data_IF_701503274067
#
_entry.id   IF_701503274067
#
_cell.length_a   1.000
_cell.length_b   1.000
_cell.length_c   1.000
_cell.angle_alpha   90.00
_cell.angle_beta   90.00
_cell.angle_gamma   90.00
#
_symmetry.space_group_name_H-M   'P 1'
#
loop_
_entity.id
_entity.type
_entity.pdbx_description
1 polymer ?
#
# COMPACT_ATOMS: atom_id res chain seq x y z
N UNK A 1 -18.73 -6.73 15.62
CA UNK A 1 -17.72 -7.42 15.53
C UNK A 1 -17.68 -6.50 16.56
N UNK A 2 -16.81 -7.03 17.66
CA UNK A 2 -15.71 -6.38 18.76
C UNK A 2 -14.45 -5.99 17.71
N UNK A 3 -14.05 -4.78 17.75
CA UNK A 3 -13.36 -3.97 16.88
C UNK A 3 -12.60 -3.26 18.20
N UNK A 4 -11.35 -3.17 18.66
CA UNK A 4 -10.73 -2.73 19.22
C UNK A 4 -9.83 -1.30 18.65
N UNK A 5 -10.38 -0.18 18.66
CA UNK A 5 -9.63 0.89 17.94
C UNK A 5 -8.22 1.76 18.67
N UNK A 6 -7.58 1.79 17.92
CA UNK A 6 -6.34 2.63 18.75
C UNK A 6 -5.98 3.72 18.17
N UNK A 7 -5.64 4.61 18.70
CA UNK A 7 -5.18 6.15 17.82
C UNK A 7 -3.72 6.09 18.38
N UNK A 8 -2.98 6.75 17.33
CA UNK A 8 -1.43 6.97 17.17
C UNK A 8 -1.41 8.44 16.87
N UNK A 9 -0.96 8.92 17.84
CA UNK A 9 -0.69 10.17 17.08
C UNK A 9 0.59 10.31 17.28
N UNK A 10 1.10 11.54 15.63
CA UNK A 10 2.44 11.31 15.15
C UNK A 10 3.32 12.72 16.31
N UNK A 11 2.57 13.20 16.84
CA UNK A 11 3.20 14.04 17.96
C UNK A 11 3.15 15.78 16.84
N UNK A 12 4.33 16.03 17.49
CA UNK A 12 4.41 17.40 17.10
C UNK A 12 4.75 17.72 15.44
N UNK A 13 5.47 16.55 14.44
CA UNK A 13 6.24 16.84 13.50
C UNK A 13 5.88 15.58 12.58
N UNK A 14 5.18 16.17 11.31
CA UNK A 14 4.90 14.98 10.04
C UNK A 14 6.29 14.13 10.11
N UNK A 15 5.41 13.14 10.13
CA UNK A 15 6.16 11.70 9.98
C UNK A 15 6.97 11.01 8.43
N UNK A 16 5.74 11.12 7.70
CA UNK A 16 5.88 11.02 6.39
C UNK A 16 5.37 9.53 6.30
N UNK A 17 5.25 8.81 5.64
CA UNK A 17 4.62 7.33 5.36
C UNK A 17 4.82 6.16 6.19
N UNK A 18 6.77 6.39 5.80
CA UNK A 18 7.25 5.17 6.77
C UNK A 18 7.67 5.40 7.81
N UNK A 19 7.60 6.85 8.19
CA UNK A 19 7.66 6.94 10.13
C UNK A 19 6.59 6.77 10.75
N UNK A 20 5.38 7.24 10.20
CA UNK A 20 3.86 6.69 10.17
C UNK A 20 3.77 5.73 10.72
N UNK A 21 4.14 4.36 9.39
CA UNK A 21 3.80 3.32 9.55
C UNK A 21 5.05 2.87 11.12
N UNK A 22 6.16 3.23 11.40
CA UNK A 22 6.70 2.96 11.95
C UNK A 22 6.22 2.88 13.31
N UNK A 23 5.90 4.41 13.42
CA UNK A 23 5.29 4.52 15.02
C UNK A 23 4.15 4.11 15.20
N UNK A 24 3.38 3.93 14.34
CA UNK A 24 1.82 2.73 14.38
C UNK A 24 2.20 0.78 14.81
N UNK A 25 3.54 0.42 14.30
CA UNK A 25 3.73 -0.21 14.65
C UNK A 25 4.53 -0.78 15.96
N UNK A 26 5.20 0.14 16.31
CA UNK A 26 5.87 0.53 17.91
C UNK A 26 4.71 0.34 18.91
N UNK A 27 3.00 0.58 18.30
CA UNK A 27 2.29 0.11 19.46
C UNK A 27 1.65 -0.57 19.58
N UNK A 28 2.18 -1.79 18.53
CA UNK A 28 1.27 -2.99 19.06
C UNK A 28 2.44 -4.19 19.13
N UNK A 29 2.36 -5.32 19.24
CA UNK A 29 2.71 -6.27 19.22
C UNK A 29 2.95 -7.64 18.52
N UNK A 30 1.91 -7.08 17.30
CA UNK A 30 2.16 -7.77 16.10
C UNK A 30 3.31 -8.07 15.15
N UNK A 31 3.20 -8.87 14.28
CA UNK A 31 4.40 -9.27 13.66
C UNK A 31 4.20 -8.46 12.04
N UNK A 32 3.02 -8.58 11.45
CA UNK A 32 2.64 -8.20 10.55
C UNK A 32 1.29 -7.51 10.15
N UNK A 33 1.39 -7.09 9.34
CA UNK A 33 0.26 -5.34 9.55
C UNK A 33 -0.03 -4.95 7.89
N UNK A 34 -2.25 -5.22 8.47
CA UNK A 34 -2.53 -4.94 6.49
C UNK A 34 -2.27 -3.44 6.75
N UNK A 35 -2.34 -2.39 5.74
CA UNK A 35 -2.16 -0.96 6.13
C UNK A 35 -3.01 -0.89 4.91
N UNK A 36 -3.56 0.26 5.19
CA UNK A 36 -5.01 0.78 4.26
C UNK A 36 -4.78 1.78 4.09
N UNK A 37 -4.20 2.95 3.12
CA UNK A 37 -3.98 4.45 2.68
C UNK A 37 -6.08 4.89 3.07
N UNK A 38 -6.17 5.85 3.64
CA UNK A 38 -7.83 6.75 4.19
C UNK A 38 -8.22 7.15 2.56
N UNK A 39 -6.86 7.69 1.78
CA UNK A 39 -7.57 8.14 0.67
C UNK A 39 -8.16 7.56 -0.94
N UNK A 40 -8.16 5.76 -1.07
CA UNK A 40 -8.57 4.99 -1.83
C UNK A 40 -10.48 4.67 -1.38
N UNK A 41 -10.89 4.75 -2.05
CA UNK A 41 -12.42 4.53 -1.77
C UNK A 41 -12.25 3.05 -2.15
N UNK A 42 -12.59 1.91 -0.78
CA UNK A 42 -12.61 0.97 0.03
C UNK A 42 -14.23 0.72 -0.01
N UNK A 43 -13.89 -0.74 -0.52
CA UNK A 43 -15.25 -1.47 -1.09
C UNK A 43 -15.66 -3.05 -0.93
N UNK A 44 -16.29 -3.80 -1.06
CA UNK A 44 -16.64 -5.28 -1.06
C UNK A 44 -15.64 -5.99 -2.39
N UNK A 45 -15.37 -5.11 -3.36
CA UNK A 45 -14.52 -5.80 -3.98
C UNK A 45 -12.77 -6.05 -3.51
N UNK A 46 -12.46 -5.19 -2.49
CA UNK A 46 -11.31 -5.39 -1.94
C UNK A 46 -10.74 -6.75 -1.16
N UNK A 47 -12.46 -7.39 -1.08
CA UNK A 47 -12.13 -8.14 0.15
C UNK A 47 -11.25 -9.65 -0.16
N UNK A 48 -11.93 -9.93 -1.25
CA UNK A 48 -11.47 -11.04 -1.75
C UNK A 48 -10.16 -11.16 -1.91
N UNK A 49 -9.52 -10.03 -2.92
CA UNK A 49 -8.41 -10.18 -3.22
C UNK A 49 -7.24 -9.76 -2.28
N UNK A 50 -7.66 -9.05 -1.53
CA UNK A 50 -7.13 -8.66 -0.28
C UNK A 50 -6.54 -10.20 0.96
N UNK A 51 -7.71 -11.08 0.97
CA UNK A 51 -7.62 -12.66 1.50
C UNK A 51 -6.79 -13.53 0.32
N UNK A 52 -6.96 -13.36 -0.73
CA UNK A 52 -5.60 -13.81 -1.30
C UNK A 52 -4.50 -13.15 -1.45
N UNK A 53 -4.42 -11.96 -1.24
CA UNK A 53 -2.63 -11.49 -1.09
C UNK A 53 -2.56 -11.94 0.10
N UNK A 54 -3.14 -12.11 1.47
CA UNK A 54 -2.77 -12.37 2.85
C UNK A 54 -2.21 -14.06 2.33
N UNK A 55 -3.10 -14.92 2.28
CA UNK A 55 -2.77 -16.33 2.18
C UNK A 55 -1.59 -16.29 0.67
N UNK A 56 -1.15 -15.35 -0.21
CA UNK A 56 0.21 -15.72 -0.79
C UNK A 56 1.34 -14.96 0.30
N UNK A 57 0.97 -13.73 0.83
CA UNK A 57 1.66 -13.66 1.70
C UNK A 57 2.65 -14.50 2.83
N UNK A 58 1.37 -15.32 3.41
CA UNK A 58 2.27 -16.29 4.76
C UNK A 58 2.83 -17.67 3.90
N UNK A 59 2.24 -18.16 2.99
CA UNK A 59 2.78 -19.41 2.06
C UNK A 59 3.87 -18.87 1.71
N UNK A 60 4.43 -17.82 1.12
CA UNK A 60 5.82 -17.37 0.39
C UNK A 60 6.78 -16.60 1.48
N UNK A 61 6.01 -16.55 2.72
CA UNK A 61 7.15 -16.29 3.93
C UNK A 61 7.87 -14.88 3.43
N UNK A 62 6.90 -13.90 2.84
CA UNK A 62 7.28 -12.81 2.00
C UNK A 62 7.01 -11.60 2.82
N UNK A 63 8.09 -10.53 3.09
CA UNK A 63 7.59 -9.28 4.14
C UNK A 63 7.39 -8.50 3.99
N UNK A 64 6.77 -7.81 2.26
CA UNK A 64 6.19 -6.91 1.85
C UNK A 64 5.50 -7.05 0.37
N UNK A 65 3.86 -7.02 0.80
CA UNK A 65 3.29 -7.20 -0.45
C UNK A 65 2.41 -5.95 -0.99
N UNK A 66 2.27 -5.38 -1.86
CA UNK A 66 1.43 -4.06 -2.44
C UNK A 66 0.32 -5.08 -3.03
N UNK A 67 -0.89 -4.74 -3.28
CA UNK A 67 -2.23 -4.86 -3.92
C UNK A 67 -1.51 -3.44 -4.84
N UNK A 68 -1.35 -3.82 -5.85
CA UNK A 68 -1.83 -2.94 -7.51
C UNK A 68 -2.42 -3.18 -7.93
N UNK A 69 -2.90 -1.85 -9.22
CA UNK A 69 -3.80 -2.43 -10.14
C UNK A 69 -3.54 -1.46 -11.63
N UNK A 70 -3.73 -2.15 -12.68
CA UNK A 70 -3.22 -1.31 -13.94
C UNK A 70 -3.54 -0.54 -13.58
N UNK A 71 -2.86 0.39 -14.55
CA UNK A 71 -3.57 2.48 -14.56
C UNK A 71 -4.91 2.78 -15.54
N UNK A 72 -5.07 1.60 -16.32
CA UNK A 72 -6.28 1.39 -17.13
C UNK A 72 -7.44 1.24 -16.21
N UNK A 73 -7.57 1.00 -15.49
CA UNK A 73 -8.75 0.45 -14.11
C UNK A 73 -9.09 1.54 -13.28
N UNK A 74 -7.91 2.42 -13.24
CA UNK A 74 -8.06 3.85 -12.64
C UNK A 74 -9.26 4.35 -12.91
N UNK A 75 -9.86 5.05 -11.77
CA UNK A 75 -10.60 6.36 -12.69
C UNK A 75 -10.07 7.39 -12.78
N UNK A 76 -9.40 8.08 -12.03
CA UNK A 76 -8.48 9.31 -12.88
C UNK A 76 -7.64 8.78 -13.24
N UNK A 77 -8.00 8.84 -14.45
CA UNK A 77 -6.61 9.06 -15.96
C UNK A 77 -5.64 9.75 -15.82
N UNK A 78 -5.26 10.97 -14.87
CA UNK A 78 -4.06 11.55 -14.87
C UNK A 78 -3.01 10.81 -14.06
N UNK A 79 -3.51 9.81 -13.64
CA UNK A 79 -2.74 9.19 -12.68
C UNK A 79 -1.38 8.22 -13.59
N UNK A 80 0.01 8.06 -13.15
CA UNK A 80 1.11 7.97 -13.68
C UNK A 80 0.73 6.04 -12.58
N UNK A 81 1.56 5.02 -13.55
CA UNK A 81 2.00 4.02 -12.72
C UNK A 81 3.01 4.45 -12.11
N UNK A 82 3.14 3.52 -10.68
CA UNK A 82 4.69 3.53 -9.95
C UNK A 82 5.04 2.67 -10.23
N UNK A 83 4.92 1.05 -10.81
CA UNK A 83 5.46 -0.34 -10.68
C UNK A 83 5.06 -0.81 -12.16
N UNK A 84 6.42 -1.74 -12.97
CA UNK A 84 5.82 -2.88 -13.25
C UNK A 84 5.38 -4.01 -12.48
N UNK A 85 4.57 -4.86 -12.87
CA UNK A 85 4.54 -6.29 -12.52
C UNK A 85 4.96 -7.84 -12.85
N UNK A 86 5.96 -8.16 -12.93
CA UNK A 86 5.72 -9.76 -13.71
C UNK A 86 5.99 -10.92 -12.36
N UNK A 87 5.42 -11.74 -12.65
CA UNK A 87 5.45 -12.93 -11.48
C UNK A 87 5.42 -12.76 -10.18
N UNK A 88 4.61 -11.63 -9.96
CA UNK A 88 4.14 -10.46 -8.55
C UNK A 88 5.74 -10.55 -7.99
N UNK A 89 6.73 -10.13 -8.79
CA UNK A 89 7.89 -9.10 -8.56
C UNK A 89 7.52 -7.59 -9.23
N UNK A 90 7.93 -6.57 -7.97
CA UNK A 90 7.73 -5.66 -8.37
C UNK A 90 9.14 -4.49 -8.81
N UNK A 91 8.94 -3.74 -9.90
CA UNK A 91 10.30 -3.24 -10.43
C UNK A 91 9.51 -1.79 -11.02
N UNK A 92 10.79 -0.99 -10.53
CA UNK A 92 10.98 0.38 -11.61
C UNK A 92 11.12 0.61 -12.49
N UNK A 93 11.62 -0.14 -13.87
CA UNK A 93 11.45 -0.16 -14.91
C UNK A 93 10.40 1.04 -16.08
N UNK A 94 10.89 1.35 -17.62
CA UNK A 94 10.59 2.37 -18.25
C UNK A 94 9.28 2.66 -17.72
N UNK A 95 8.17 1.79 -18.14
CA UNK A 95 6.26 1.75 -18.91
C UNK A 95 5.84 2.21 -18.11
N UNK A 96 5.53 1.26 -16.12
CA UNK A 96 5.49 1.92 -15.16
C UNK A 96 3.74 1.46 -15.24
N UNK A 97 2.99 0.68 -15.65
CA UNK A 97 1.55 0.68 -15.71
C UNK A 97 0.85 0.06 -14.56
N UNK A 98 1.63 -0.04 -13.23
CA UNK A 98 0.22 -0.57 -12.10
C UNK A 98 0.59 0.81 -11.01
N UNK A 99 -0.56 0.86 -10.35
CA UNK A 99 -0.04 1.93 -9.41
C UNK A 99 -0.40 0.97 -8.28
N UNK A 100 0.15 1.76 -7.05
CA UNK A 100 0.14 1.16 -5.81
C UNK A 100 -1.55 1.29 -5.28
N UNK A 101 -2.07 0.49 -4.51
CA UNK A 101 -3.58 0.83 -4.73
C UNK A 101 -4.29 1.42 -2.86
N UNK A 102 -2.72 1.89 -2.28
CA UNK A 102 -3.01 2.49 -1.18
C UNK A 102 -2.96 0.99 -0.10
N UNK A 103 -3.51 -0.25 -0.31
CA UNK A 103 -2.92 -1.45 0.23
C UNK A 103 -1.70 -2.37 0.33
N UNK A 104 -1.18 -2.54 1.39
CA UNK A 104 -0.42 -3.05 1.52
C UNK A 104 0.04 -4.13 2.78
N UNK A 105 0.48 -5.62 2.90
CA UNK A 105 0.96 -6.19 4.16
C UNK A 105 2.63 -6.00 4.24
N UNK A 106 2.64 -5.74 5.30
CA UNK A 106 4.25 -4.72 6.13
C UNK A 106 4.55 -5.85 6.97
N UNK A 107 5.31 -6.33 7.44
CA UNK A 107 6.19 -7.00 8.10
C UNK A 107 7.16 -6.17 9.31
N UNK A 108 7.07 -6.11 10.35
CA UNK A 108 7.57 -5.41 11.36
C UNK A 108 8.95 -5.34 11.10
N UNK A 109 9.51 -6.94 10.84
CA UNK A 109 10.85 -7.07 10.35
C UNK A 109 11.83 -5.90 9.69
N UNK A 110 10.74 -5.52 8.48
CA UNK A 110 11.16 -4.37 7.50
C UNK A 110 11.44 -3.00 8.14
N UNK A 111 11.20 -2.77 9.66
CA UNK A 111 11.72 -1.55 9.89
C UNK A 111 13.03 -1.60 10.24
N UNK A 112 13.93 -3.03 10.59
CA UNK A 112 15.40 -2.42 10.68
C UNK A 112 15.86 -2.01 9.46
N UNK A 113 15.39 -1.99 7.88
CA UNK A 113 16.28 -0.96 6.90
C UNK A 113 16.05 0.00 6.65
N UNK A 114 15.17 0.81 8.08
CA UNK A 114 15.30 2.16 8.40
C UNK A 114 15.35 2.63 9.93
N UNK A 115 16.59 3.55 10.00
CA UNK A 115 16.51 3.73 11.55
C UNK A 115 15.94 5.28 11.91
N UNK A 116 15.78 5.89 10.38
CA UNK A 116 14.85 7.06 10.34
C UNK A 116 13.87 7.17 11.38
N UNK A 117 13.33 8.46 11.83
CA UNK A 117 11.88 8.82 12.55
C UNK A 117 11.46 9.08 11.50
N UNK A 118 11.65 10.18 10.65
CA UNK A 118 11.03 10.95 9.43
C UNK A 118 11.34 10.47 7.75
N UNK A 119 10.69 9.63 7.51
CA UNK A 119 11.18 8.93 5.83
C UNK A 119 9.85 8.34 5.07
N UNK A 120 9.92 8.32 3.83
CA UNK A 120 8.88 7.93 3.01
C UNK A 120 9.11 6.51 3.24
N UNK A 121 8.33 5.53 3.36
CA UNK A 121 7.60 4.05 2.84
C UNK A 121 8.67 3.62 1.42
N UNK A 122 8.49 4.64 0.69
CA UNK A 122 9.06 4.37 -0.69
C UNK A 122 10.70 3.92 -0.63
N UNK A 123 11.30 4.30 0.81
CA UNK A 123 12.65 4.15 0.74
C UNK A 123 12.64 2.75 1.19
N UNK A 124 12.20 1.91 1.88
CA UNK A 124 11.96 0.77 2.00
C UNK A 124 11.66 -0.44 0.96
N UNK A 125 11.08 0.38 0.01
CA UNK A 125 10.56 0.02 -1.35
C UNK A 125 11.61 -0.78 -2.47
N UNK A 126 12.37 1.24 -2.46
CA UNK A 126 13.56 1.25 -3.07
C UNK A 126 14.69 -0.11 -2.61
N UNK A 127 14.97 -0.03 -1.22
CA UNK A 127 15.59 -1.66 -1.07
C UNK A 127 15.23 -2.98 -1.38
N UNK A 128 14.32 -2.89 -1.18
CA UNK A 128 13.54 -4.17 -1.66
C UNK A 128 13.25 -4.57 -3.35
N UNK A 129 13.25 -3.40 -3.77
CA UNK A 129 12.94 -4.04 -5.36
C UNK A 129 14.84 -4.01 -5.97
N UNK A 130 15.77 -3.09 -5.03
CA UNK A 130 17.32 -3.74 -5.52
C UNK A 130 17.62 -4.90 -5.10
N UNK A 131 16.55 -5.53 -4.64
CA UNK A 131 16.90 -7.35 -4.31
C UNK A 131 15.55 -8.20 -4.41
N UNK A 132 15.43 -7.58 -5.28
CA UNK A 132 14.44 -8.75 -5.88
C UNK A 132 12.84 -8.97 -4.82
N UNK A 133 12.53 -8.66 -3.83
CA UNK A 133 11.82 -8.71 -2.88
C UNK A 133 10.87 -7.67 -2.31
N UNK A 134 10.31 -6.88 -3.43
CA UNK A 134 8.97 -6.47 -3.41
C UNK A 134 7.94 -6.95 -4.16
N UNK A 135 7.43 -7.66 -3.23
CA UNK A 135 6.31 -8.56 -4.24
C UNK A 135 4.93 -7.44 -4.71
N UNK A 136 4.31 -7.31 -5.43
CA UNK A 136 2.51 -7.35 -5.89
C UNK A 136 1.70 -8.10 -6.18
N UNK A 137 0.48 -7.70 -5.42
CA UNK A 137 -0.40 -8.77 -6.20
C UNK A 137 -1.91 -8.09 -6.81
N UNK A 138 -2.32 -8.30 -7.89
CA UNK A 138 -2.91 -7.49 -8.76
C UNK A 138 -4.37 -7.49 -8.34
N UNK A 139 -4.61 -6.45 -8.08
CA UNK A 139 -6.27 -6.09 -8.48
C UNK A 139 -6.73 -5.73 -9.41
N UNK A 140 -7.96 -6.42 -9.99
CA UNK A 140 -8.46 -6.27 -11.31
C UNK A 140 -9.76 -5.57 -11.45
N UNK A 141 -10.07 -4.56 -10.59
CA UNK A 141 -11.51 -4.59 -10.54
C UNK A 141 -11.07 -3.06 -10.87
N UNK A 142 -12.10 -2.48 -11.02
CA UNK A 142 -11.83 -0.11 -11.14
C UNK A 142 -11.45 -0.29 -9.44
N UNK A 143 -10.29 1.18 -9.84
CA UNK A 143 -9.88 1.79 -9.02
C UNK A 143 -9.70 3.11 -8.64
N UNK A 144 -10.52 3.39 -7.11
CA UNK A 144 -10.89 4.53 -7.24
C UNK A 144 -10.37 5.50 -5.65
N UNK A 145 -9.61 6.23 -6.45
CA UNK A 145 -8.58 7.25 -5.62
C UNK A 145 -8.92 8.50 -5.64
N UNK A 146 -8.92 9.14 -4.54
CA UNK A 146 -9.36 10.65 -4.22
C UNK A 146 -8.28 11.50 -3.87
N UNK A 147 -7.53 11.85 -5.49
CA UNK A 147 -6.06 12.33 -5.75
C UNK A 147 -6.32 14.00 -5.67
N UNK A 148 -7.38 14.57 -5.43
CA UNK A 148 -8.07 16.03 -5.37
C UNK A 148 -9.21 16.27 -5.78
N UNK A 149 -9.64 17.77 -5.05
CA UNK A 149 -10.61 17.91 -5.21
C UNK A 149 -11.61 18.03 -6.49
N UNK A 150 -11.15 17.80 -7.79
CA UNK A 150 -11.46 17.76 -8.80
C UNK A 150 -12.64 15.93 -8.84
N UNK A 151 -10.94 15.43 -8.72
CA UNK A 151 -11.83 13.66 -8.54
C UNK A 151 -12.56 13.97 -7.63
N UNK A 152 -12.48 14.05 -6.82
CA UNK A 152 -13.75 13.90 -5.66
C UNK A 152 -14.90 14.39 -5.89
N UNK A 153 -14.93 15.77 -6.57
CA UNK A 153 -16.45 16.41 -7.38
C UNK A 153 -17.09 15.90 -8.18
N UNK A 154 -16.37 14.81 -9.16
CA UNK A 154 -16.61 13.76 -10.14
C UNK A 154 -17.10 12.59 -9.29
N UNK A 155 -16.11 12.07 -8.60
CA UNK A 155 -17.05 10.64 -7.49
C UNK A 155 -17.95 11.07 -6.87
N UNK A 156 -18.86 12.10 -6.39
CA UNK A 156 -19.51 12.49 -5.92
C UNK A 156 -20.92 12.18 -7.08
N UNK A 157 -20.39 12.51 -8.37
CA UNK A 157 -21.62 12.89 -8.95
C UNK A 157 -21.85 11.55 -9.72
N UNK A 158 -21.26 10.48 -9.90
CA UNK A 158 -20.93 9.07 -10.15
C UNK A 158 -21.72 7.92 -9.11
N UNK A 159 -22.00 8.33 -8.48
CA UNK A 159 -22.98 7.99 -7.29
C UNK A 159 -24.42 8.60 -7.21
#
# INVERSE_FOLDING_TARGET
>A
FNISINIVPDGSEILDTGGGIKNMINNSDEKDFLILNPDTIWNNNYLEPIIEMSKFFENNKIKNILLVVNKKLSFDKKLNGDFNLEKNLLSKNSTKEYIYTGCQIFSRELLSLNQKKIFSVVEIWDDLIKNDNLFGFEFRNKFYHVTDLEIYNKLLKNN
#
